data_IF_633027388120
#
_entry.id   IF_633027388120
#
_cell.length_a   1.000
_cell.length_b   1.000
_cell.length_c   1.000
_cell.angle_alpha   90.00
_cell.angle_beta   90.00
_cell.angle_gamma   90.00
#
_symmetry.space_group_name_H-M   'P 1'
#
loop_
_entity.id
_entity.type
_entity.pdbx_description
1 polymer ?
#
# COMPACT_ATOMS: atom_id res chain seq x y z
N UNK A 1 33.63 -20.24 -11.36
CA UNK A 1 34.34 -20.12 -10.19
C UNK A 1 35.11 -18.43 -10.23
N UNK A 2 35.08 -17.49 -9.48
CA UNK A 2 35.24 -16.33 -9.50
C UNK A 2 36.65 -16.31 -8.86
N UNK A 3 37.75 -15.44 -9.60
CA UNK A 3 39.03 -15.22 -9.17
C UNK A 3 38.60 -14.88 -7.55
N UNK A 4 39.75 -14.88 -6.77
CA UNK A 4 39.64 -14.35 -5.07
C UNK A 4 39.83 -12.70 -5.39
N UNK A 5 38.82 -11.80 -4.91
CA UNK A 5 38.68 -10.63 -4.64
C UNK A 5 38.46 -9.94 -6.09
N UNK A 6 37.95 -10.95 -7.07
CA UNK A 6 37.04 -9.78 -8.24
C UNK A 6 35.47 -9.77 -7.70
N UNK A 7 35.21 -8.24 -8.21
CA UNK A 7 34.27 -8.09 -8.01
C UNK A 7 33.56 -7.99 -9.06
N UNK A 8 32.37 -8.53 -9.21
CA UNK A 8 31.41 -8.68 -10.44
C UNK A 8 30.51 -7.25 -10.46
N UNK A 9 31.28 -6.41 -11.77
CA UNK A 9 30.75 -5.02 -12.09
C UNK A 9 30.03 -5.41 -13.38
N UNK A 10 28.74 -4.85 -13.79
CA UNK A 10 28.34 -5.01 -15.03
C UNK A 10 27.27 -6.32 -15.07
N UNK A 11 26.73 -6.26 -16.49
CA UNK A 11 26.40 -7.59 -17.08
C UNK A 11 26.75 -8.24 -18.34
N UNK A 12 26.43 -9.31 -19.15
CA UNK A 12 26.95 -9.50 -20.20
C UNK A 12 25.66 -10.13 -21.24
N UNK A 13 25.57 -9.08 -22.01
CA UNK A 13 24.50 -9.12 -23.23
C UNK A 13 24.43 -10.72 -24.38
N UNK A 14 23.52 -11.35 -24.60
CA UNK A 14 23.40 -11.99 -25.72
C UNK A 14 22.85 -11.47 -26.44
N UNK A 15 22.38 -11.52 -27.59
CA UNK A 15 21.85 -10.43 -29.00
C UNK A 15 22.27 -8.84 -28.56
N UNK A 16 21.21 -7.92 -29.40
CA UNK A 16 21.29 -6.62 -29.33
C UNK A 16 19.99 -6.24 -28.45
N UNK A 17 20.63 -5.69 -27.06
CA UNK A 17 19.02 -4.33 -27.06
C UNK A 17 19.11 -3.55 -27.82
N UNK A 18 17.47 -3.38 -28.11
CA UNK A 18 16.64 -2.64 -29.02
C UNK A 18 16.11 -1.58 -28.18
N UNK A 19 16.28 -0.51 -28.15
CA UNK A 19 15.17 0.70 -27.60
C UNK A 19 13.74 0.27 -27.67
N UNK A 20 13.40 -0.06 -26.51
CA UNK A 20 11.94 -0.26 -26.10
C UNK A 20 11.50 -1.75 -26.46
N UNK A 21 12.63 -2.71 -26.79
CA UNK A 21 12.81 -4.13 -27.32
C UNK A 21 12.30 -5.07 -25.47
N UNK A 22 12.31 -6.03 -26.04
CA UNK A 22 12.36 -7.17 -25.19
C UNK A 22 13.81 -7.67 -24.14
N UNK A 23 14.00 -7.76 -23.75
CA UNK A 23 15.24 -8.00 -22.72
C UNK A 23 14.79 -8.64 -21.82
N UNK A 24 15.22 -10.33 -22.10
CA UNK A 24 15.25 -10.99 -20.72
C UNK A 24 16.38 -11.38 -20.19
N UNK A 25 15.91 -11.26 -18.35
CA UNK A 25 16.85 -10.95 -17.78
C UNK A 25 17.40 -12.46 -16.96
N UNK A 26 18.68 -13.51 -17.14
CA UNK A 26 19.02 -14.74 -16.62
C UNK A 26 19.90 -14.46 -15.80
N UNK A 27 20.03 -15.80 -14.61
CA UNK A 27 20.86 -15.48 -13.63
C UNK A 27 22.12 -16.07 -14.59
N UNK A 28 22.02 -16.93 -15.56
CA UNK A 28 23.16 -17.83 -16.38
C UNK A 28 23.43 -17.59 -17.80
N UNK A 29 24.50 -17.85 -18.29
CA UNK A 29 24.83 -18.00 -19.80
C UNK A 29 23.88 -18.68 -20.33
N UNK A 30 23.57 -19.98 -20.13
CA UNK A 30 23.06 -20.88 -20.86
C UNK A 30 21.29 -20.55 -21.15
N UNK A 31 20.82 -19.76 -20.08
CA UNK A 31 19.52 -19.42 -20.34
C UNK A 31 19.34 -18.29 -20.81
N UNK A 32 20.22 -17.49 -20.75
CA UNK A 32 20.45 -15.92 -21.70
C UNK A 32 20.29 -16.32 -23.20
N UNK A 33 21.42 -17.02 -23.26
CA UNK A 33 21.61 -18.21 -24.86
C UNK A 33 20.35 -18.97 -25.56
N UNK A 34 19.65 -19.51 -24.63
CA UNK A 34 18.42 -19.94 -24.81
C UNK A 34 17.50 -19.08 -25.43
N UNK A 35 16.97 -18.44 -24.36
CA UNK A 35 16.29 -17.50 -24.57
C UNK A 35 16.25 -16.46 -25.97
N UNK A 36 17.43 -16.10 -26.26
CA UNK A 36 17.95 -15.33 -27.25
C UNK A 36 18.03 -16.41 -28.51
N UNK A 37 17.96 -17.69 -28.69
CA UNK A 37 17.97 -18.53 -29.64
C UNK A 37 16.54 -18.71 -30.18
N UNK A 38 15.57 -18.67 -29.04
CA UNK A 38 14.47 -19.27 -29.49
C UNK A 38 13.50 -18.21 -29.78
N UNK A 39 13.37 -16.74 -29.43
CA UNK A 39 12.94 -15.43 -29.64
C UNK A 39 13.73 -14.25 -30.61
N UNK A 40 15.31 -14.61 -31.00
CA UNK A 40 16.03 -12.96 -31.62
C UNK A 40 15.77 -11.92 -30.50
N UNK A 41 15.18 -11.85 -29.53
CA UNK A 41 15.27 -10.78 -28.62
C UNK A 41 16.78 -10.95 -27.90
N UNK A 42 16.94 -9.71 -27.01
CA UNK A 42 18.28 -9.75 -26.34
C UNK A 42 18.10 -10.07 -25.09
N UNK A 43 18.84 -11.23 -24.72
CA UNK A 43 19.09 -11.55 -22.50
C UNK A 43 19.97 -10.82 -22.44
N UNK A 44 19.70 -10.82 -21.26
CA UNK A 44 20.92 -10.16 -20.19
C UNK A 44 21.44 -10.98 -19.15
N UNK A 45 22.85 -11.36 -18.95
CA UNK A 45 23.23 -12.64 -17.76
C UNK A 45 23.61 -11.43 -16.60
N UNK A 46 23.07 -11.60 -15.68
CA UNK A 46 23.47 -10.90 -14.70
C UNK A 46 24.31 -11.88 -13.63
N UNK A 47 25.11 -12.94 -13.85
CA UNK A 47 26.01 -13.60 -13.16
C UNK A 47 25.51 -13.86 -11.96
N UNK A 48 24.30 -14.64 -10.93
CA UNK A 48 23.82 -15.06 -10.09
C UNK A 48 21.92 -14.35 -10.33
N UNK A 49 21.47 -14.67 -9.05
CA UNK A 49 20.04 -14.25 -8.97
C UNK A 49 20.14 -13.39 -8.07
N UNK A 50 21.04 -13.09 -7.23
CA UNK A 50 21.24 -11.86 -5.88
C UNK A 50 21.37 -10.67 -6.83
N UNK A 51 22.11 -10.64 -7.97
CA UNK A 51 22.19 -9.16 -8.74
C UNK A 51 21.17 -8.92 -10.03
N UNK A 52 20.03 -10.06 -10.37
CA UNK A 52 18.90 -9.42 -10.75
C UNK A 52 18.60 -8.15 -10.72
N UNK A 53 18.44 -8.01 -9.51
CA UNK A 53 17.44 -6.98 -8.80
C UNK A 53 18.45 -5.44 -9.60
N UNK A 54 20.01 -5.49 -9.10
CA UNK A 54 20.46 -4.35 -9.76
C UNK A 54 20.45 -4.31 -11.03
N UNK A 55 20.76 -5.33 -11.87
CA UNK A 55 20.75 -5.45 -13.56
C UNK A 55 19.40 -5.00 -13.92
N UNK A 56 18.45 -4.91 -13.60
CA UNK A 56 17.28 -4.68 -14.27
C UNK A 56 17.16 -3.13 -13.94
N UNK A 57 17.67 -2.59 -12.40
CA UNK A 57 17.50 -0.90 -12.37
C UNK A 57 18.05 -0.33 -13.16
N UNK A 58 19.15 -1.16 -13.49
CA UNK A 58 20.50 -0.33 -14.47
C UNK A 58 19.79 -0.56 -16.23
N UNK A 59 19.61 -1.35 -16.62
CA UNK A 59 18.84 -1.29 -17.55
C UNK A 59 17.42 -0.80 -17.81
N UNK A 60 16.99 -0.54 -17.16
CA UNK A 60 15.77 0.41 -17.08
C UNK A 60 16.25 2.14 -16.86
N UNK A 61 17.22 2.44 -16.12
CA UNK A 61 17.99 3.81 -15.85
C UNK A 61 18.28 4.56 -17.42
N UNK A 62 19.32 2.88 -18.16
CA UNK A 62 19.90 3.11 -19.64
C UNK A 62 18.48 3.74 -20.59
N UNK A 63 17.43 2.78 -20.68
CA UNK A 63 16.39 2.43 -21.35
C UNK A 63 14.83 2.43 -20.14
N UNK A 64 14.53 3.62 -20.56
CA UNK A 64 12.80 3.57 -19.50
C UNK A 64 12.17 2.57 -19.94
N UNK A 65 11.81 2.79 -21.60
CA UNK A 65 11.33 1.66 -22.62
C UNK A 65 11.09 0.42 -22.44
N UNK A 66 12.42 0.18 -21.75
CA UNK A 66 12.92 -1.58 -22.37
C UNK A 66 11.64 -2.35 -21.72
N UNK A 67 10.92 -3.27 -22.18
CA UNK A 67 10.01 -4.51 -22.00
C UNK A 67 10.83 -5.74 -21.21
N UNK A 68 11.14 -5.45 -19.65
CA UNK A 68 12.40 -6.57 -19.15
C UNK A 68 11.18 -7.84 -18.97
N UNK A 69 11.92 -9.14 -18.92
CA UNK A 69 11.16 -10.08 -18.97
C UNK A 69 12.07 -10.96 -17.76
N UNK A 70 11.76 -11.40 -16.59
CA UNK A 70 12.70 -11.85 -15.42
C UNK A 70 12.35 -13.21 -15.97
N UNK A 71 13.45 -14.14 -15.80
CA UNK A 71 13.48 -15.64 -16.04
C UNK A 71 14.14 -16.03 -15.38
N UNK A 72 13.17 -16.77 -13.98
CA UNK A 72 13.98 -17.56 -12.39
C UNK A 72 14.31 -19.05 -12.68
N UNK A 73 15.08 -19.41 -12.32
CA UNK A 73 15.39 -21.07 -12.36
C UNK A 73 13.73 -21.39 -11.38
N UNK A 74 13.36 -22.76 -11.78
CA UNK A 74 12.53 -23.33 -10.94
C UNK A 74 12.96 -23.54 -9.23
N UNK A 75 12.21 -23.19 -8.47
CA UNK A 75 12.32 -22.70 -6.79
C UNK A 75 12.53 -20.69 -6.60
N UNK A 76 12.89 -20.35 -7.89
CA UNK A 76 12.65 -18.46 -7.49
C UNK A 76 11.38 -18.00 -7.96
N UNK A 77 10.53 -18.22 -8.33
CA UNK A 77 8.89 -17.80 -9.25
C UNK A 77 9.20 -16.86 -8.27
N UNK A 78 8.58 -17.12 -7.17
CA UNK A 78 7.56 -16.14 -5.78
C UNK A 78 8.68 -14.67 -6.04
N UNK A 79 10.11 -15.25 -5.61
CA UNK A 79 11.39 -14.25 -5.85
C UNK A 79 11.17 -12.91 -7.12
N UNK A 80 10.80 -13.54 -7.67
CA UNK A 80 10.92 -12.99 -9.23
C UNK A 80 9.64 -12.58 -9.38
N UNK A 81 8.12 -13.35 -9.07
CA UNK A 81 7.53 -12.08 -9.03
C UNK A 81 7.07 -10.68 -8.02
N UNK A 82 8.24 -11.43 -6.79
CA UNK A 82 8.17 -10.06 -5.93
C UNK A 82 8.75 -8.82 -6.88
N UNK A 83 9.83 -9.34 -7.62
CA UNK A 83 10.68 -8.30 -7.78
C UNK A 83 10.17 -7.75 -9.15
N UNK A 84 9.63 -8.49 -9.87
CA UNK A 84 8.84 -8.12 -11.30
C UNK A 84 7.90 -6.89 -10.79
N UNK A 85 7.05 -7.00 -9.78
CA UNK A 85 5.88 -6.11 -9.48
C UNK A 85 6.79 -4.72 -8.85
N UNK A 86 7.58 -5.03 -8.35
CA UNK A 86 8.46 -3.62 -7.95
C UNK A 86 9.19 -2.67 -9.23
N UNK A 87 9.27 -3.28 -10.27
CA UNK A 87 10.09 -3.06 -11.43
C UNK A 87 9.20 -3.11 -12.50
N UNK A 88 8.22 -3.05 -12.49
CA UNK A 88 7.26 -3.42 -13.71
C UNK A 88 7.68 -4.04 -14.85
N UNK A 89 8.58 -5.31 -14.20
CA UNK A 89 8.92 -6.75 -15.05
C UNK A 89 7.63 -7.52 -15.38
N UNK A 90 8.06 -8.13 -16.58
CA UNK A 90 7.06 -9.61 -16.73
C UNK A 90 8.30 -10.98 -16.07
N UNK A 91 7.44 -12.09 -16.04
CA UNK A 91 8.09 -13.23 -15.50
C UNK A 91 8.04 -14.58 -16.19
N UNK A 92 8.31 -15.25 -16.86
CA UNK A 92 8.34 -16.20 -17.40
C UNK A 92 9.13 -17.35 -16.52
N UNK A 93 7.93 -18.13 -15.91
CA UNK A 93 8.06 -19.24 -14.87
C UNK A 93 8.65 -20.58 -15.59
N UNK A 94 9.21 -21.61 -15.33
CA UNK A 94 9.01 -22.90 -15.66
C UNK A 94 8.02 -23.50 -15.26
N UNK A 95 6.83 -24.43 -16.48
CA UNK A 95 6.11 -25.25 -15.92
C UNK A 95 6.15 -25.99 -14.33
N UNK A 96 5.13 -26.26 -13.84
CA UNK A 96 4.83 -27.84 -13.02
C UNK A 96 5.64 -28.16 -13.44
N UNK A 97 6.49 -29.42 -12.11
CA UNK A 97 6.86 -30.43 -12.47
C UNK A 97 8.03 -30.33 -13.00
N UNK A 98 8.95 -29.30 -13.09
CA UNK A 98 10.79 -29.54 -12.58
C UNK A 98 11.28 -29.53 -11.46
N UNK A 99 12.13 -30.10 -11.71
CA UNK A 99 13.33 -30.45 -10.39
C UNK A 99 13.61 -28.90 -9.93
N UNK A 100 13.78 -28.60 -8.98
CA UNK A 100 14.43 -27.38 -8.25
C UNK A 100 15.63 -27.13 -8.77
N UNK A 101 16.02 -26.08 -9.26
CA UNK A 101 17.03 -25.33 -10.24
C UNK A 101 16.69 -25.97 -11.35
N UNK A 102 16.09 -26.25 -11.58
CA UNK A 102 16.18 -26.36 -13.65
C UNK A 102 15.84 -25.04 -13.85
N UNK A 103 16.40 -24.94 -15.12
CA UNK A 103 16.09 -23.74 -15.77
C UNK A 103 15.55 -23.46 -17.25
N UNK A 104 15.41 -22.35 -18.09
CA UNK A 104 14.85 -22.55 -19.37
C UNK A 104 15.92 -23.34 -20.49
N UNK A 105 17.09 -23.34 -20.35
CA UNK A 105 17.97 -24.26 -21.02
C UNK A 105 18.18 -25.57 -20.56
N UNK A 106 17.44 -26.41 -19.73
CA UNK A 106 16.82 -27.72 -19.44
C UNK A 106 15.74 -27.73 -20.52
N UNK A 107 14.81 -26.76 -20.17
CA UNK A 107 13.44 -26.97 -21.19
C UNK A 107 13.82 -27.11 -22.21
N UNK A 108 14.55 -26.06 -22.85
CA UNK A 108 14.85 -25.79 -24.58
C UNK A 108 15.55 -27.18 -25.21
N UNK A 109 16.46 -27.70 -24.13
CA UNK A 109 17.39 -29.29 -24.14
C UNK A 109 16.08 -30.39 -24.59
N UNK A 110 15.45 -30.16 -23.58
CA UNK A 110 14.39 -31.48 -23.30
C UNK A 110 13.26 -30.93 -24.50
N UNK A 111 12.65 -30.42 -24.50
CA UNK A 111 11.31 -30.36 -25.18
C UNK A 111 11.29 -29.45 -26.76
N UNK A 112 12.27 -28.64 -27.22
CA UNK A 112 13.47 -27.99 -28.03
C UNK A 112 12.87 -26.10 -27.97
N UNK A 113 13.12 -25.79 -28.92
CA UNK A 113 13.08 -23.96 -28.91
C UNK A 113 11.83 -23.54 -28.91
N UNK A 114 11.29 -24.33 -29.81
CA UNK A 114 9.47 -24.02 -30.04
C UNK A 114 9.10 -23.81 -28.91
N UNK A 115 9.06 -24.50 -27.83
CA UNK A 115 8.65 -24.98 -26.09
C UNK A 115 9.22 -23.82 -25.27
N UNK A 116 10.08 -23.71 -25.54
CA UNK A 116 10.38 -22.37 -24.61
C UNK A 116 10.19 -20.77 -25.21
N UNK A 117 10.04 -20.83 -27.01
CA UNK A 117 9.31 -19.67 -27.25
C UNK A 117 8.13 -19.35 -26.98
N UNK A 118 7.52 -20.19 -26.60
CA UNK A 118 5.85 -20.41 -26.49
C UNK A 118 5.72 -19.99 -24.99
N UNK A 119 6.76 -20.61 -24.35
CA UNK A 119 6.44 -19.94 -22.64
C UNK A 119 7.35 -18.67 -22.25
N UNK A 120 7.95 -18.16 -23.19
CA UNK A 120 8.82 -16.64 -23.35
C UNK A 120 7.82 -16.09 -23.68
N UNK A 121 6.50 -16.28 -25.00
CA UNK A 121 5.57 -15.46 -24.98
C UNK A 121 4.52 -15.20 -24.46
N UNK A 122 4.31 -16.51 -23.18
CA UNK A 122 3.40 -16.40 -22.43
C UNK A 122 3.86 -15.47 -21.12
N UNK A 123 4.97 -15.07 -21.14
CA UNK A 123 5.35 -13.81 -19.91
C UNK A 123 4.12 -13.10 -19.47
N UNK A 124 4.24 -12.68 -18.43
CA UNK A 124 3.34 -11.70 -17.91
C UNK A 124 3.85 -11.05 -16.17
N UNK A 125 3.31 -9.85 -16.86
CA UNK A 125 3.44 -8.84 -15.47
C UNK A 125 2.79 -9.14 -14.29
N UNK A 126 2.99 -9.69 -13.09
CA UNK A 126 2.56 -9.98 -12.18
C UNK A 126 1.42 -8.80 -11.76
N UNK A 127 0.06 -8.78 -11.18
CA UNK A 127 -1.10 -7.67 -10.62
C UNK A 127 -0.44 -7.35 -9.36
N UNK A 128 -0.08 -5.88 -10.01
CA UNK A 128 -0.16 -5.08 -8.86
C UNK A 128 -0.74 -5.19 -7.32
N UNK A 129 0.12 -5.46 -6.39
CA UNK A 129 -0.83 -5.52 -4.87
C UNK A 129 -1.27 -4.12 -4.90
N UNK A 130 -2.66 -4.09 -4.24
CA UNK A 130 -3.09 -2.94 -3.98
C UNK A 130 -2.24 -2.56 -2.81
N UNK A 131 -2.37 -0.98 -2.98
CA UNK A 131 -1.29 -0.01 -2.45
C UNK A 131 -2.10 -0.28 -0.65
N UNK A 132 -1.11 -0.39 0.22
CA UNK A 132 -1.91 -0.79 1.74
C UNK A 132 -2.46 0.58 2.08
N UNK A 133 -2.59 1.37 1.41
CA UNK A 133 -2.94 3.05 1.57
C UNK A 133 -3.52 3.77 -0.05
N UNK A 134 -4.41 4.86 0.60
CA UNK A 134 -4.73 5.53 -0.87
C UNK A 134 -4.08 6.37 -0.97
N UNK A 135 -3.44 6.09 -2.34
CA UNK A 135 -2.51 7.32 -2.64
C UNK A 135 -2.87 8.44 -4.05
N UNK A 136 -2.05 9.50 -3.78
CA UNK A 136 -2.66 9.97 -4.53
C UNK A 136 -1.43 11.23 -5.27
N UNK A 137 -1.09 10.54 -6.19
CA UNK A 137 -0.25 11.80 -7.20
C UNK A 137 -0.40 12.98 -7.41
N UNK A 138 0.91 14.19 -6.85
CA UNK A 138 0.43 15.80 -7.04
C UNK A 138 0.10 16.49 -8.92
N UNK A 139 0.39 15.29 -9.71
CA UNK A 139 0.20 15.24 -10.99
C UNK A 139 -1.13 15.05 -11.02
N UNK A 140 -1.91 14.44 -10.18
CA UNK A 140 -3.24 13.60 -10.80
C UNK A 140 -4.16 14.43 -9.68
N UNK A 141 -3.90 15.71 -9.02
CA UNK A 141 -4.56 16.18 -8.50
C UNK A 141 -5.43 17.08 -9.25
N UNK A 142 -6.77 17.46 -8.60
CA UNK A 142 -7.98 18.32 -9.68
C UNK A 142 -7.04 19.36 -9.59
N UNK A 143 -7.62 20.72 -10.42
CA UNK A 143 -6.60 21.84 -10.41
C UNK A 143 -7.62 22.96 -9.85
N UNK A 144 -8.66 22.51 -9.33
CA UNK A 144 -9.62 23.26 -8.53
C UNK A 144 -9.34 22.61 -7.33
N UNK A 145 -9.42 23.63 -6.18
CA UNK A 145 -9.55 23.13 -4.90
C UNK A 145 -10.59 23.18 -4.58
N UNK A 146 -11.04 22.30 -4.05
CA UNK A 146 -12.45 21.72 -3.43
C UNK A 146 -12.46 21.79 -2.03
N UNK A 147 -12.78 22.88 -1.61
CA UNK A 147 -12.92 23.56 0.35
C UNK A 147 -12.98 21.85 0.77
N UNK A 148 -12.53 21.47 2.09
CA UNK A 148 -12.82 20.36 2.89
C UNK A 148 -14.16 20.31 3.60
N UNK A 149 -14.84 19.28 3.83
CA UNK A 149 -16.10 19.61 4.28
C UNK A 149 -15.89 19.92 5.51
N UNK A 150 -16.75 20.70 6.31
CA UNK A 150 -16.64 20.83 7.91
C UNK A 150 -17.77 20.49 8.52
N UNK A 151 -17.22 19.69 9.67
CA UNK A 151 -18.45 19.38 10.32
C UNK A 151 -18.82 20.41 11.60
N UNK A 152 -17.80 21.44 11.44
CA UNK A 152 -18.06 22.53 12.07
C UNK A 152 -17.72 23.62 11.97
N UNK A 153 -18.35 24.71 11.07
CA UNK A 153 -17.57 25.75 10.54
C UNK A 153 -16.72 26.29 10.78
N UNK A 154 -15.23 26.42 10.27
CA UNK A 154 -14.21 27.16 10.69
C UNK A 154 -13.77 26.38 11.46
N UNK A 155 -14.10 25.22 12.48
CA UNK A 155 -13.46 25.11 13.79
C UNK A 155 -13.32 23.05 13.31
N UNK A 156 -13.63 22.57 12.57
CA UNK A 156 -13.50 20.90 12.73
C UNK A 156 -13.96 20.47 11.14
N UNK A 157 -13.20 20.00 10.68
CA UNK A 157 -12.80 19.36 9.20
C UNK A 157 -13.78 18.00 9.02
N UNK A 158 -14.15 17.56 8.64
CA UNK A 158 -14.66 15.77 8.35
C UNK A 158 -13.24 14.59 7.78
N UNK A 159 -13.48 14.06 8.65
CA UNK A 159 -11.92 13.07 8.53
C UNK A 159 -11.09 13.89 9.29
N UNK A 160 -10.51 14.82 9.85
CA UNK A 160 -9.52 15.15 10.43
C UNK A 160 -9.46 15.06 12.00
N UNK A 161 -8.31 14.46 12.43
CA UNK A 161 -8.22 14.64 14.05
C UNK A 161 -7.78 16.18 14.01
N UNK A 162 -8.43 16.09 15.18
CA UNK A 162 -8.18 17.60 15.95
C UNK A 162 -7.64 17.54 17.64
N UNK A 163 -7.10 18.23 18.00
CA UNK A 163 -6.48 18.09 20.18
C UNK A 163 -6.48 19.73 20.06
N UNK A 164 -8.03 19.58 20.97
CA UNK A 164 -8.08 20.25 22.65
C UNK A 164 -6.85 20.50 23.52
N UNK A 165 -6.23 21.27 23.52
CA UNK A 165 -4.91 21.46 25.01
C UNK A 165 -5.57 22.78 26.03
N UNK A 166 -4.68 22.36 27.13
CA UNK A 166 -4.94 23.95 28.12
C UNK A 166 -5.02 23.58 29.20
N UNK A 167 -4.68 24.45 30.26
CA UNK A 167 -4.64 24.06 31.58
C UNK A 167 -5.78 23.30 32.50
N UNK A 168 -5.42 22.18 33.68
CA UNK A 168 -6.40 21.78 34.22
C UNK A 168 -7.69 22.87 35.06
N UNK A 169 -8.94 22.91 34.36
CA UNK A 169 -9.97 22.72 34.87
C UNK A 169 -10.10 24.61 33.95
N UNK A 170 -9.63 24.53 32.84
CA UNK A 170 -9.64 25.92 31.79
C UNK A 170 -10.90 26.02 30.92
N UNK A 171 -12.30 24.35 31.51
CA UNK A 171 -13.03 24.26 31.11
C UNK A 171 -13.15 23.69 29.43
N UNK A 172 -11.99 22.75 28.96
CA UNK A 172 -12.01 21.72 27.77
C UNK A 172 -13.49 20.93 27.70
N UNK A 173 -13.68 20.29 29.13
CA UNK A 173 -14.34 19.30 28.81
C UNK A 173 -15.95 19.71 28.54
N UNK A 174 -16.30 20.71 28.89
CA UNK A 174 -17.43 21.60 28.87
C UNK A 174 -17.44 21.65 27.51
N UNK A 175 -16.36 23.04 26.70
CA UNK A 175 -16.29 23.24 25.45
C UNK A 175 -16.23 22.22 24.67
N UNK A 176 -16.35 20.62 24.90
CA UNK A 176 -16.14 20.07 24.01
C UNK A 176 -17.66 18.95 24.11
N UNK A 177 -18.32 18.91 25.10
CA UNK A 177 -19.08 18.45 25.15
C UNK A 177 -20.35 19.40 24.44
N UNK A 178 -20.23 20.33 25.03
CA UNK A 178 -21.03 21.95 24.02
C UNK A 178 -20.95 21.49 22.85
N UNK A 179 -19.78 21.40 22.21
CA UNK A 179 -19.45 21.33 20.82
C UNK A 179 -20.46 19.75 19.89
N UNK A 180 -19.55 18.72 21.10
CA UNK A 180 -20.56 17.85 20.56
C UNK A 180 -21.67 17.59 20.35
N UNK A 181 -22.63 18.08 21.41
CA UNK A 181 -24.21 18.14 21.02
C UNK A 181 -24.68 19.04 20.32
N UNK A 182 -24.09 20.25 20.05
CA UNK A 182 -24.30 21.01 18.51
C UNK A 182 -24.39 19.82 17.34
N UNK A 183 -23.23 19.26 17.34
CA UNK A 183 -23.13 18.54 16.34
C UNK A 183 -24.25 17.07 16.54
N UNK A 184 -24.44 16.44 17.64
CA UNK A 184 -25.26 15.61 17.86
C UNK A 184 -26.95 15.57 17.46
N UNK A 185 -26.75 17.20 17.32
CA UNK A 185 -28.63 17.47 17.22
C UNK A 185 -28.31 18.40 15.81
N UNK A 186 -27.60 18.67 15.29
CA UNK A 186 -27.57 19.27 13.71
C UNK A 186 -27.96 20.81 14.00
N UNK A 187 -27.23 21.58 15.08
CA UNK A 187 -27.86 22.95 15.48
C UNK A 187 -26.44 23.68 15.61
N UNK A 188 -26.41 24.80 15.60
CA UNK A 188 -25.40 25.79 15.45
C UNK A 188 -25.04 25.84 16.61
N UNK A 189 -23.19 25.85 16.55
CA UNK A 189 -22.53 26.34 17.85
C UNK A 189 -21.74 27.34 17.77
N UNK A 190 -22.21 28.08 18.71
CA UNK A 190 -21.73 29.70 18.58
C UNK A 190 -21.45 30.26 17.58
N UNK A 191 -22.60 30.50 17.15
CA UNK A 191 -23.19 31.10 15.41
C UNK A 191 -22.60 30.04 14.68
N UNK A 192 -21.93 29.05 14.53
CA UNK A 192 -21.01 28.53 13.30
C UNK A 192 -22.07 27.33 13.08
N UNK A 193 -22.34 27.14 11.97
CA UNK A 193 -22.95 25.65 11.26
C UNK A 193 -22.41 24.43 11.30
N UNK A 194 -23.18 23.69 11.95
CA UNK A 194 -22.61 22.40 12.20
C UNK A 194 -23.21 21.00 11.27
N UNK A 195 -22.31 20.34 10.63
CA UNK A 195 -23.41 18.86 10.59
C UNK A 195 -23.66 18.11 11.66
N UNK A 196 -24.79 17.59 10.89
CA UNK A 196 -25.68 16.31 11.97
C UNK A 196 -24.45 14.85 11.65
N UNK A 197 -24.18 14.46 12.62
CA UNK A 197 -23.19 13.31 13.02
C UNK A 197 -23.87 12.73 14.38
N UNK A 198 -23.42 11.14 14.39
CA UNK A 198 -23.34 10.29 15.70
C UNK A 198 -22.15 10.87 16.55
N UNK A 199 -21.85 10.77 17.23
CA UNK A 199 -20.89 11.28 18.52
C UNK A 199 -20.85 9.82 19.56
N UNK A 200 -19.45 9.83 19.21
CA UNK A 200 -19.24 8.38 20.30
C UNK A 200 -18.24 9.45 21.05
N UNK A 201 -18.38 9.35 22.74
CA UNK A 201 -17.93 9.52 23.52
C UNK A 201 -16.67 9.04 24.47
N UNK A 202 -15.66 8.68 24.35
CA UNK A 202 -14.80 7.75 24.79
C UNK A 202 -14.64 8.24 26.47
N UNK A 203 -15.36 8.28 27.74
CA UNK A 203 -15.03 8.62 28.75
C UNK A 203 -13.88 7.86 29.50
N UNK A 204 -12.71 7.78 29.70
CA UNK A 204 -11.48 7.39 29.98
C UNK A 204 -11.16 7.57 30.66
N UNK A 205 -11.27 8.58 31.72
CA UNK A 205 -10.75 9.00 33.13
C UNK A 205 -11.92 9.28 33.86
N UNK A 206 -13.11 9.73 33.56
CA UNK A 206 -13.82 10.02 34.19
C UNK A 206 -15.36 9.78 33.63
N UNK A 207 -16.33 9.00 33.49
CA UNK A 207 -17.94 8.38 32.75
C UNK A 207 -18.78 9.07 33.61
N UNK A 208 -18.92 9.01 34.82
CA UNK A 208 -19.74 9.90 36.26
C UNK A 208 -19.73 11.40 35.37
N UNK A 209 -18.43 11.82 35.37
CA UNK A 209 -18.42 13.93 35.06
C UNK A 209 -18.60 13.77 33.88
N UNK A 210 -18.38 13.59 32.80
CA UNK A 210 -19.02 13.14 31.75
C UNK A 210 -20.84 13.01 31.73
N UNK A 211 -21.14 12.04 32.02
CA UNK A 211 -22.84 12.05 32.49
C UNK A 211 -23.66 13.39 33.09
N UNK A 212 -22.66 13.78 34.36
CA UNK A 212 -23.28 14.89 34.80
C UNK A 212 -23.05 16.25 33.92
N UNK A 213 -22.16 16.59 33.34
CA UNK A 213 -22.33 17.53 32.21
C UNK A 213 -23.21 17.59 30.62
N UNK A 214 -23.09 16.31 30.63
CA UNK A 214 -24.75 15.69 29.51
C UNK A 214 -25.67 16.01 30.05
N UNK A 215 -26.20 15.88 31.52
CA UNK A 215 -27.52 15.55 31.92
C UNK A 215 -27.50 17.74 32.08
N UNK A 216 -26.26 17.76 32.61
CA UNK A 216 -26.57 19.56 32.60
C UNK A 216 -27.09 20.14 31.32
N UNK A 217 -26.31 19.88 30.92
CA UNK A 217 -26.69 20.52 29.32
C UNK A 217 -27.56 20.39 28.49
N UNK A 218 -28.92 19.10 28.95
CA UNK A 218 -29.79 18.65 28.70
C UNK A 218 -30.87 19.81 29.08
N UNK A 219 -30.58 19.73 30.67
CA UNK A 219 -31.55 20.50 31.62
C UNK A 219 -31.33 21.86 31.29
N UNK A 220 -30.16 22.60 31.23
CA UNK A 220 -30.01 23.87 30.28
C UNK A 220 -31.17 24.27 29.43
N UNK A 221 -30.77 23.63 28.52
CA UNK A 221 -31.52 23.75 26.95
C UNK A 221 -33.17 23.13 26.67
N UNK A 222 -33.29 22.37 27.66
CA UNK A 222 -34.38 21.53 27.57
C UNK A 222 -35.03 20.84 26.51
N UNK A 223 -33.61 19.54 26.18
CA UNK A 223 -33.22 18.96 24.91
C UNK A 223 -32.68 17.65 25.57
N UNK A 224 -33.16 16.79 24.55
CA UNK A 224 -32.91 15.33 24.76
C UNK A 224 -31.58 15.72 23.40
N UNK A 225 -30.62 14.36 24.06
CA UNK A 225 -29.23 14.49 22.76
C UNK A 225 -29.40 13.04 22.37
N UNK A 226 -30.15 12.84 21.11
CA UNK A 226 -30.12 11.34 20.57
C UNK A 226 -28.77 10.45 20.38
N UNK A 227 -28.46 11.24 19.46
CA UNK A 227 -27.10 10.53 18.52
C UNK A 227 -25.67 11.33 19.43
N UNK A 228 -26.00 10.69 20.68
CA UNK A 228 -24.27 10.82 21.52
C UNK A 228 -24.50 9.69 22.86
N UNK A 229 -23.23 8.76 21.86
CA UNK A 229 -23.06 7.64 22.97
C UNK A 229 -21.87 8.05 23.81
N UNK A 230 -21.78 7.58 25.19
CA UNK A 230 -20.70 7.59 26.06
C UNK A 230 -20.55 6.19 26.12
N UNK A 231 -18.91 6.04 25.73
CA UNK A 231 -18.45 4.51 26.25
C UNK A 231 -17.42 5.02 28.05
N UNK A 232 -18.23 3.77 28.80
CA UNK A 232 -18.03 4.07 30.00
C UNK A 232 -16.51 3.43 30.46
N UNK A 233 -16.43 2.39 29.80
CA UNK A 233 -15.32 1.12 30.37
C UNK A 233 -14.17 1.60 30.07
N UNK A 234 -13.30 1.12 30.99
CA UNK A 234 -12.02 1.51 30.40
C UNK A 234 -11.52 1.34 28.84
N UNK A 235 -10.53 1.91 28.51
CA UNK A 235 -10.01 2.00 27.11
C UNK A 235 -8.55 2.02 26.85
N UNK A 236 -7.62 0.84 26.74
CA UNK A 236 -6.19 1.46 26.57
C UNK A 236 -6.01 1.02 24.76
N UNK A 237 -5.75 2.31 24.36
CA UNK A 237 -5.83 2.59 22.80
C UNK A 237 -3.85 2.26 22.57
N UNK A 238 -2.89 2.24 23.42
CA UNK A 238 -1.46 2.31 23.50
C UNK A 238 -1.22 0.76 23.77
N UNK A 239 -1.59 -0.19 24.35
CA UNK A 239 -1.06 -1.52 24.51
C UNK A 239 -2.29 -2.54 23.86
N UNK A 240 -3.42 -2.39 23.52
CA UNK A 240 -4.31 -3.18 23.08
C UNK A 240 -4.61 -2.79 21.77
N UNK A 241 -4.14 -3.68 20.78
CA UNK A 241 -4.69 -4.15 19.01
C UNK A 241 -6.67 -4.41 19.92
N UNK A 242 -6.85 -5.08 20.90
CA UNK A 242 -8.11 -5.77 20.52
C UNK A 242 -9.42 -3.99 21.65
N UNK A 243 -8.79 -3.46 22.31
CA UNK A 243 -9.21 -2.31 22.51
C UNK A 243 -9.85 -1.05 21.51
N UNK A 244 -8.45 -1.28 20.54
CA UNK A 244 -8.52 -0.59 18.99
C UNK A 244 -9.94 -1.17 18.34
N UNK A 245 -9.30 -2.22 18.17
CA UNK A 245 -10.71 -2.90 16.98
C UNK A 245 -12.15 -2.82 17.96
N UNK A 246 -12.01 -3.21 18.83
CA UNK A 246 -13.17 -2.87 19.99
C UNK A 246 -14.25 -1.61 19.57
N UNK A 247 -13.53 -0.51 19.91
CA UNK A 247 -13.81 1.19 19.46
C UNK A 247 -14.25 0.76 17.81
N UNK A 248 -13.39 0.24 16.97
CA UNK A 248 -13.76 0.44 15.72
C UNK A 248 -15.40 -0.15 15.52
N UNK A 249 -15.27 -1.53 16.01
CA UNK A 249 -16.45 -2.07 15.95
C UNK A 249 -17.51 -1.84 16.11
N UNK A 250 -17.66 -1.05 17.92
CA UNK A 250 -18.35 -0.30 18.09
C UNK A 250 -18.99 1.04 16.95
N UNK A 251 -18.25 1.49 16.45
CA UNK A 251 -18.10 3.27 15.39
C UNK A 251 -19.35 2.50 14.77
N UNK A 252 -18.64 1.64 14.24
CA UNK A 252 -19.59 0.95 12.52
C UNK A 252 -20.44 0.28 12.55
N UNK A 253 -21.08 -0.25 14.27
CA UNK A 253 -22.49 -0.79 14.41
C UNK A 253 -23.41 0.47 14.86
N UNK A 254 -23.12 1.66 15.74
CA UNK A 254 -23.65 2.85 15.63
C UNK A 254 -23.72 3.86 13.78
N UNK A 255 -22.91 3.53 13.36
CA UNK A 255 -23.48 3.92 12.00
C UNK A 255 -25.04 3.23 11.29
#
# INVERSE_FOLDING_TARGET
>A
LNLPAATMEGWFTVGELVPGGVAYVCEGIGQAWACWKATGHAAVVAFGWGRVRAVNAELRLRDPTVQLVLVPDVGKEKEAEKMARNLGAAVAAMPEGWPNNSDVNDLAQRDGFDALEILLSDASTPASLPLPFSVAFADELPDAFEPADELVEGVLTTGDASVLYGDSNSGKTFFVIDMACAVARGVPWLGRQTEVGMVVYLAAESPASVRGRLQAYQSHHGVKVPNFAIVQNPIDLFDGEADTDRVIQLVRQLE
#
